data_IF_645625127226
#
_entry.id   IF_645625127226
#
_cell.length_a   1.000
_cell.length_b   1.000
_cell.length_c   1.000
_cell.angle_alpha   90.00
_cell.angle_beta   90.00
_cell.angle_gamma   90.00
#
_symmetry.space_group_name_H-M   'P 1'
#
loop_
_entity.id
_entity.type
_entity.pdbx_description
1 polymer ?
#
# COMPACT_ATOMS: atom_id res chain seq x y z
N UNK A 1 33.74 -28.87 -7.58
CA UNK A 1 32.40 -28.15 -7.23
C UNK A 1 31.04 -28.26 -7.20
N UNK A 2 30.41 -29.05 -6.48
CA UNK A 2 28.88 -29.35 -6.16
C UNK A 2 28.52 -29.30 -5.11
N UNK A 3 29.02 -28.41 -3.61
CA UNK A 3 28.63 -27.78 -2.61
C UNK A 3 28.13 -26.75 -3.08
N UNK A 4 29.21 -25.57 -3.34
CA UNK A 4 29.05 -24.38 -4.05
C UNK A 4 27.45 -24.14 -4.74
N UNK A 5 27.33 -25.35 -5.80
CA UNK A 5 25.33 -24.99 -6.36
C UNK A 5 25.00 -25.37 -5.24
N UNK A 6 24.43 -26.27 -4.71
CA UNK A 6 23.85 -26.75 -3.56
C UNK A 6 23.67 -25.46 -2.70
N UNK A 7 24.73 -24.86 -2.05
CA UNK A 7 24.54 -23.56 -1.26
C UNK A 7 23.78 -22.51 -1.64
N UNK A 8 24.18 -22.08 -3.38
CA UNK A 8 23.40 -20.78 -3.55
C UNK A 8 21.83 -21.96 -4.11
N UNK A 9 21.81 -23.31 -4.45
CA UNK A 9 20.10 -23.16 -4.67
C UNK A 9 19.47 -23.28 -3.05
N UNK A 10 20.44 -23.76 -2.24
CA UNK A 10 19.63 -23.34 -0.56
C UNK A 10 19.14 -22.15 -0.49
N UNK A 11 20.02 -21.06 -0.24
CA UNK A 11 20.24 -19.66 -0.22
C UNK A 11 18.95 -19.03 -1.21
N UNK A 12 18.78 -19.52 -2.15
CA UNK A 12 17.73 -18.78 -3.35
C UNK A 12 16.41 -18.68 -3.01
N UNK A 13 15.89 -19.47 -2.32
CA UNK A 13 14.05 -20.16 -1.73
C UNK A 13 14.55 -18.71 -0.60
N UNK A 14 15.45 -18.46 -0.02
CA UNK A 14 15.79 -17.37 1.37
C UNK A 14 15.59 -16.20 0.63
N UNK A 15 16.36 -15.76 -0.31
CA UNK A 15 16.37 -14.83 -1.12
C UNK A 15 14.99 -14.31 -1.70
N UNK A 16 14.16 -15.21 -2.18
CA UNK A 16 12.79 -15.08 -2.59
C UNK A 16 11.84 -14.62 -1.48
N UNK A 17 11.89 -15.15 -0.01
CA UNK A 17 11.48 -15.08 0.68
C UNK A 17 10.66 -13.68 1.85
N UNK A 18 11.74 -12.39 1.03
CA UNK A 18 10.96 -11.09 1.56
C UNK A 18 11.11 -10.24 0.63
N UNK A 19 9.73 -9.27 0.60
CA UNK A 19 10.11 -8.44 -0.35
C UNK A 19 8.51 -8.72 -0.48
N UNK A 20 7.01 -8.32 0.10
CA UNK A 20 5.37 -7.98 -0.07
C UNK A 20 5.44 -7.21 -1.28
N UNK A 21 5.96 -6.45 -1.61
CA UNK A 21 5.66 -5.48 -3.17
C UNK A 21 6.35 -4.40 -3.15
N UNK A 22 6.46 -3.31 -3.77
CA UNK A 22 7.29 -1.80 -4.11
C UNK A 22 7.44 -1.55 -2.37
N UNK A 23 8.65 -1.63 -1.85
CA UNK A 23 9.47 -1.11 -0.41
C UNK A 23 9.08 0.66 -0.39
N UNK A 24 8.56 1.69 -1.79
CA UNK A 24 7.78 2.46 -1.80
C UNK A 24 6.49 2.64 -1.38
N UNK A 25 5.29 1.51 -1.78
CA UNK A 25 4.03 1.55 -1.61
C UNK A 25 3.40 1.25 0.21
N UNK A 26 4.88 0.64 0.51
CA UNK A 26 4.89 -0.08 2.00
C UNK A 26 4.85 1.02 2.67
N UNK A 27 5.72 2.26 2.90
CA UNK A 27 6.08 2.96 3.47
C UNK A 27 5.41 4.22 3.25
N UNK A 28 4.72 4.64 2.00
CA UNK A 28 3.12 5.12 1.62
C UNK A 28 1.73 4.47 2.46
N UNK A 29 1.84 3.65 2.52
CA UNK A 29 0.80 3.20 3.18
C UNK A 29 0.54 3.29 5.19
N UNK A 30 2.27 2.86 5.48
CA UNK A 30 2.45 3.43 6.94
C UNK A 30 1.94 4.83 7.49
N UNK A 31 2.78 5.70 6.31
CA UNK A 31 2.67 6.95 7.15
C UNK A 31 1.19 7.58 6.80
N UNK A 32 0.66 6.92 5.56
CA UNK A 32 -1.08 7.15 5.56
C UNK A 32 -1.75 7.08 6.60
N UNK A 33 -1.40 5.67 7.41
CA UNK A 33 -2.45 5.56 8.60
C UNK A 33 -2.24 5.88 9.81
N UNK A 34 -0.75 6.26 9.85
CA UNK A 34 -0.01 6.61 11.21
C UNK A 34 -0.63 8.16 11.44
N UNK A 35 -1.06 7.96 12.73
CA UNK A 35 -1.89 9.06 13.79
C UNK A 35 -0.67 10.16 13.81
N UNK A 36 0.68 10.11 13.63
CA UNK A 36 1.77 10.74 14.50
C UNK A 36 2.58 11.60 12.57
N UNK A 37 1.94 10.99 11.86
CA UNK A 37 2.12 11.34 10.67
C UNK A 37 1.47 12.48 10.43
N UNK A 38 1.81 14.30 10.25
CA UNK A 38 1.05 15.34 10.07
C UNK A 38 0.41 15.22 8.01
N UNK A 39 -0.74 15.92 7.84
CA UNK A 39 -1.20 16.68 6.76
C UNK A 39 -0.15 16.88 5.84
N UNK A 40 0.87 18.16 6.29
CA UNK A 40 1.98 18.50 5.47
C UNK A 40 2.68 17.84 5.54
N UNK A 41 3.14 16.73 5.84
CA UNK A 41 4.30 16.21 6.20
C UNK A 41 3.89 14.72 5.18
N UNK A 42 2.45 14.02 5.39
CA UNK A 42 2.78 13.27 4.13
C UNK A 42 2.29 13.81 2.62
N UNK A 43 2.07 15.44 2.60
CA UNK A 43 1.80 16.30 1.29
C UNK A 43 3.33 16.06 0.82
N UNK A 44 4.12 16.31 1.50
CA UNK A 44 5.79 16.52 1.02
C UNK A 44 6.41 15.25 1.08
N UNK A 45 6.42 14.54 1.63
CA UNK A 45 6.60 12.80 1.16
C UNK A 45 5.73 12.42 -0.19
N UNK A 46 5.20 12.98 -0.87
CA UNK A 46 4.11 12.60 -2.08
C UNK A 46 4.18 13.84 -2.79
N UNK A 47 5.26 14.72 -2.74
CA UNK A 47 5.25 15.89 -3.54
C UNK A 47 5.51 15.83 -4.87
N UNK A 48 6.50 15.01 -5.46
CA UNK A 48 6.91 14.39 -6.70
C UNK A 48 6.11 13.50 -7.38
N UNK A 49 5.23 13.24 -6.45
CA UNK A 49 3.71 12.67 -7.73
C UNK A 49 2.34 13.53 -7.36
N UNK A 50 2.59 14.74 -6.83
CA UNK A 50 1.03 15.91 -6.55
C UNK A 50 2.09 17.13 -7.01
N UNK A 51 2.04 17.56 -8.26
CA UNK A 51 2.73 18.83 -8.36
C UNK A 51 1.73 19.85 -8.42
N UNK A 52 0.73 19.60 -9.13
CA UNK A 52 -1.03 20.34 -8.91
C UNK A 52 -1.54 20.94 -7.60
N UNK A 53 -1.54 21.86 -7.54
CA UNK A 53 -2.53 22.25 -6.38
C UNK A 53 -3.94 21.59 -6.33
N UNK A 54 -4.68 20.79 -6.84
CA UNK A 54 -5.59 19.99 -7.09
C UNK A 54 -5.19 18.90 -6.41
N UNK A 55 -3.88 18.25 -6.75
CA UNK A 55 -3.42 17.05 -6.07
C UNK A 55 -2.70 16.87 -5.24
N UNK A 56 -2.07 18.21 -4.66
CA UNK A 56 -1.82 18.63 -3.10
C UNK A 56 -3.30 18.48 -2.35
N UNK A 57 -4.40 19.22 -2.58
CA UNK A 57 -5.39 19.65 -1.93
C UNK A 57 -5.80 17.88 -1.44
N UNK A 58 -6.18 17.12 -2.97
CA UNK A 58 -6.71 15.95 -2.59
C UNK A 58 -5.60 14.81 -1.54
N UNK A 59 -4.23 15.11 -1.73
CA UNK A 59 -3.56 14.89 -0.68
C UNK A 59 -3.64 14.40 0.63
N UNK A 60 -4.15 15.84 0.80
CA UNK A 60 -4.33 16.40 2.33
C UNK A 60 -5.89 15.99 2.29
N UNK A 61 -6.56 15.53 2.32
CA UNK A 61 -8.47 15.20 1.95
C UNK A 61 -8.04 13.57 2.66
N UNK A 62 -7.17 12.97 2.00
CA UNK A 62 -6.91 11.75 2.07
C UNK A 62 -6.30 11.31 3.39
N UNK A 63 -5.25 12.29 3.52
CA UNK A 63 -4.78 11.93 5.02
C UNK A 63 -5.80 12.79 6.03
N UNK A 64 -6.66 13.49 5.71
CA UNK A 64 -7.49 13.88 6.81
C UNK A 64 -8.93 13.16 7.00
N UNK A 65 -8.91 12.53 6.32
CA UNK A 65 -9.63 11.00 5.73
C UNK A 65 -9.23 10.19 7.10
N UNK A 66 -8.16 9.65 6.92
CA UNK A 66 -7.43 8.83 7.40
C UNK A 66 -7.45 8.91 8.99
N UNK A 67 -6.74 10.08 9.71
CA UNK A 67 -6.36 10.83 10.49
C UNK A 67 -7.91 11.03 11.86
N UNK A 68 -8.77 10.52 10.48
CA UNK A 68 -10.16 10.66 11.28
C UNK A 68 -10.94 8.91 11.36
N UNK A 69 -10.24 7.78 11.41
CA UNK A 69 -10.64 6.66 11.08
C UNK A 69 -10.57 6.10 12.29
N UNK A 70 -11.18 5.64 12.83
CA UNK A 70 -11.06 3.97 13.79
C UNK A 70 -9.47 3.48 14.15
N UNK A 71 -8.80 3.00 15.03
CA UNK A 71 -7.81 2.46 15.28
C UNK A 71 -8.16 0.88 14.37
N UNK A 72 -9.15 0.73 14.90
CA UNK A 72 -9.73 -1.22 14.35
C UNK A 72 -9.60 -0.83 12.84
N UNK A 73 -10.51 0.25 11.94
CA UNK A 73 -10.23 0.43 10.83
C UNK A 73 -9.32 0.89 10.37
N UNK A 74 -8.22 1.47 10.58
CA UNK A 74 -6.56 1.78 10.19
C UNK A 74 -5.85 0.14 10.39
N UNK A 75 -6.12 -0.56 11.51
CA UNK A 75 -5.24 -1.88 11.75
C UNK A 75 -5.83 -2.51 10.02
N UNK A 76 -7.29 -2.89 10.20
CA UNK A 76 -7.88 -4.12 8.89
C UNK A 76 -7.78 -3.15 7.50
N UNK A 77 -7.16 -1.93 7.09
CA UNK A 77 -6.78 -1.37 5.86
C UNK A 77 -5.08 -1.78 6.03
N UNK A 78 -4.53 -2.09 6.89
CA UNK A 78 -2.76 -2.20 6.30
C UNK A 78 -3.40 -4.06 6.45
N UNK A 79 -4.11 -4.39 6.99
CA UNK A 79 -4.37 -6.05 6.59
C UNK A 79 -4.72 -6.15 5.06
N UNK A 80 -5.58 -5.54 4.94
CA UNK A 80 -6.28 -5.18 3.37
C UNK A 80 -5.11 -5.22 2.21
N UNK A 81 -4.44 -4.06 2.79
CA UNK A 81 -2.99 -3.60 1.85
C UNK A 81 -2.51 -4.68 1.60
N UNK A 82 -1.57 -5.71 2.76
CA UNK A 82 -0.54 -6.37 2.83
C UNK A 82 -0.82 -7.56 1.89
N UNK A 83 -2.77 -8.01 2.26
CA UNK A 83 -3.14 -9.60 1.54
C UNK A 83 -3.43 -9.13 -0.08
N UNK A 84 -3.33 -7.37 -0.56
CA UNK A 84 -3.80 -6.72 -1.95
C UNK A 84 -2.66 -7.05 -2.43
N UNK A 85 -1.51 -6.44 -2.13
CA UNK A 85 -0.10 -6.02 -2.53
C UNK A 85 0.75 -7.72 -2.71
N UNK A 86 0.58 -8.40 -1.48
CA UNK A 86 1.61 -9.73 -1.49
C UNK A 86 0.64 -10.80 -2.29
N UNK A 87 -0.89 -10.80 -2.48
CA UNK A 87 -1.16 -11.60 -3.51
C UNK A 87 -0.44 -11.57 -5.08
N UNK A 88 0.28 -12.73 -5.25
CA UNK A 88 0.57 -13.45 -6.61
C UNK A 88 -0.30 -13.06 -8.13
N UNK A 89 -1.55 -12.32 -7.42
CA UNK A 89 -2.68 -11.95 -8.40
C UNK A 89 -2.32 -10.53 -9.03
N UNK A 90 -1.65 -9.73 -8.77
CA UNK A 90 -0.68 -8.38 -9.24
C UNK A 90 -0.14 -8.52 -10.43
N UNK A 91 0.64 -9.83 -10.53
CA UNK A 91 2.09 -10.23 -11.39
C UNK A 91 0.72 -11.06 -12.67
N UNK A 92 -0.47 -11.29 -12.59
CA UNK A 92 -1.26 -12.14 -13.30
C UNK A 92 -2.89 -12.15 -13.68
N UNK A 93 -3.29 -11.81 -12.79
CA UNK A 93 -4.77 -11.90 -13.14
C UNK A 93 -5.91 -10.70 -12.91
N UNK A 94 -6.88 -10.39 -13.83
CA UNK A 94 -8.24 -9.76 -14.00
C UNK A 94 -9.06 -10.21 -12.76
N UNK A 95 -8.53 -10.18 -11.13
CA UNK A 95 -9.85 -10.65 -10.84
C UNK A 95 -9.99 -9.45 -10.04
N UNK A 96 -9.08 -8.18 -9.61
CA UNK A 96 -9.42 -6.86 -8.98
C UNK A 96 -10.56 -6.30 -9.25
N UNK A 97 -10.39 -6.26 -10.76
CA UNK A 97 -11.58 -5.08 -11.73
C UNK A 97 -12.80 -5.27 -11.54
N UNK A 98 -13.34 -6.74 -10.83
CA UNK A 98 -14.84 -7.22 -10.86
C UNK A 98 -15.40 -6.21 -9.45
N UNK A 99 -14.89 -6.55 -8.52
CA UNK A 99 -15.52 -6.32 -6.95
C UNK A 99 -14.70 -4.93 -6.79
N UNK A 100 -13.41 -4.79 -6.90
CA UNK A 100 -12.90 -3.19 -6.26
C UNK A 100 -13.92 -2.31 -7.60
N UNK A 101 -14.76 -2.82 -8.31
CA UNK A 101 -15.70 -1.69 -8.80
C UNK A 101 -16.75 -1.55 -7.77
N UNK A 102 -17.50 -2.30 -7.38
CA UNK A 102 -18.36 -2.77 -6.31
C UNK A 102 -17.87 -2.19 -4.96
N UNK A 103 -17.10 -2.30 -4.34
CA UNK A 103 -16.30 -1.62 -3.25
C UNK A 103 -16.18 -0.05 -3.18
N UNK A 104 -15.71 0.35 -4.17
CA UNK A 104 -15.35 1.66 -4.52
C UNK A 104 -16.49 2.53 -4.88
N UNK A 105 -17.64 2.03 -5.38
CA UNK A 105 -19.26 2.24 -5.75
C UNK A 105 -19.45 2.42 -3.86
N UNK A 106 -19.20 1.75 -3.47
CA UNK A 106 -20.17 1.79 -2.23
C UNK A 106 -19.14 2.49 -1.09
N UNK A 107 -17.92 2.57 -1.28
CA UNK A 107 -16.93 3.59 -0.82
C UNK A 107 -17.97 5.09 -1.12
N UNK A 108 -17.88 5.80 -2.43
CA UNK A 108 -18.58 6.60 -3.05
C UNK A 108 -20.08 7.17 -3.08
N UNK A 109 -20.77 6.05 -2.15
CA UNK A 109 -22.19 6.20 -2.00
C UNK A 109 -22.63 6.64 -0.63
N UNK A 110 -21.41 6.70 0.06
CA UNK A 110 -21.40 7.43 1.32
C UNK A 110 -20.82 8.90 1.69
N UNK A 111 -20.44 9.56 0.71
CA UNK A 111 -20.43 10.84 0.64
C UNK A 111 -21.16 11.69 -0.47
#
# INVERSE_FOLDING_TARGET
>A
MKLLRVLVLIALPLYCLAGSGCPFLEEVVNKTISPEVSVSEYQNFLQDFAQTTDKKEALADVKQCFLNQSNETLYNYAQMMVITVSSDGLVGSTFVTNDAKAGVQRALFYF
#
